data_IF_193108957400
#
_entry.id   IF_193108957400
#
_cell.length_a   1.000
_cell.length_b   1.000
_cell.length_c   1.000
_cell.angle_alpha   90.00
_cell.angle_beta   90.00
_cell.angle_gamma   90.00
#
_symmetry.space_group_name_H-M   'P 1'
#
loop_
_entity.id
_entity.type
_entity.pdbx_description
1 polymer ?
#
# COMPACT_ATOMS: atom_id res chain seq x y z
N UNK A 1 8.44 7.96 6.73
CA UNK A 1 8.16 8.66 5.88
C UNK A 1 8.42 10.39 6.04
N UNK A 2 9.04 10.83 5.28
CA UNK A 2 9.37 12.78 5.28
C UNK A 2 8.49 13.08 4.14
N UNK A 3 7.64 13.99 3.91
CA UNK A 3 7.37 15.17 3.64
C UNK A 3 8.15 15.56 2.99
N UNK A 4 8.13 16.04 1.14
CA UNK A 4 9.49 16.70 0.65
C UNK A 4 9.47 18.22 0.78
N UNK A 5 8.45 18.50 0.89
CA UNK A 5 7.02 19.82 1.04
C UNK A 5 7.64 20.59 2.51
N UNK A 6 6.83 19.87 3.44
CA UNK A 6 6.78 19.94 4.50
C UNK A 6 8.13 19.99 5.54
N UNK A 7 8.75 18.79 5.67
CA UNK A 7 10.16 18.30 5.56
C UNK A 7 9.39 17.71 7.16
N UNK A 8 8.37 17.49 7.35
CA UNK A 8 7.95 16.37 8.32
C UNK A 8 7.96 15.62 8.25
N UNK A 9 8.13 14.65 9.65
CA UNK A 9 8.40 12.90 9.69
C UNK A 9 7.68 12.16 10.31
N UNK A 10 6.56 10.86 9.48
CA UNK A 10 5.93 10.58 9.64
C UNK A 10 6.61 8.79 10.23
N UNK A 11 6.37 8.35 11.51
CA UNK A 11 6.44 6.80 11.71
C UNK A 11 5.48 6.05 11.04
N UNK A 12 5.41 5.15 10.53
CA UNK A 12 4.54 4.25 10.36
C UNK A 12 4.78 2.86 10.50
N UNK A 13 3.91 2.14 11.10
CA UNK A 13 4.18 0.37 10.88
C UNK A 13 3.60 -0.08 10.37
N UNK A 14 3.91 -1.38 9.60
CA UNK A 14 3.12 -2.51 8.48
C UNK A 14 2.02 -2.75 10.00
N UNK A 15 0.99 -3.10 8.78
CA UNK A 15 -0.26 -3.55 9.96
C UNK A 15 -0.86 -4.87 8.59
N UNK A 16 -0.75 -5.98 8.80
CA UNK A 16 -1.40 -6.96 8.21
C UNK A 16 -3.11 -6.98 7.78
N UNK A 17 -3.76 -6.32 8.98
CA UNK A 17 -4.76 -6.75 9.09
C UNK A 17 -5.98 -5.59 8.35
N UNK A 18 -4.92 -4.47 7.95
CA UNK A 18 -5.66 -3.70 6.64
C UNK A 18 -5.20 -4.25 5.37
N UNK A 19 -4.45 -5.47 5.31
CA UNK A 19 -3.95 -5.62 3.76
C UNK A 19 -4.87 -5.83 2.59
N UNK A 20 -6.23 -6.39 3.18
CA UNK A 20 -7.04 -6.03 2.57
C UNK A 20 -8.07 -4.81 1.85
N UNK A 21 -7.66 -3.90 2.41
CA UNK A 21 -8.50 -2.68 2.14
C UNK A 21 -7.45 -1.42 1.65
N UNK A 22 -5.68 -1.43 2.08
CA UNK A 22 -4.73 -0.68 1.41
C UNK A 22 -3.38 -1.30 1.68
N UNK A 23 -2.95 -0.51 0.68
CA UNK A 23 -1.34 -1.23 0.94
C UNK A 23 -0.84 -0.96 2.73
N UNK A 24 -0.82 -1.49 3.90
CA UNK A 24 -0.35 -1.32 4.96
C UNK A 24 1.36 -2.33 4.92
N UNK A 25 1.95 -2.35 4.21
CA UNK A 25 3.69 -3.11 4.54
C UNK A 25 4.62 -2.79 3.17
N UNK A 26 5.37 -1.86 3.99
CA UNK A 26 6.15 -1.09 3.27
C UNK A 26 7.05 -1.65 2.50
N UNK A 27 7.26 -1.48 1.54
CA UNK A 27 8.29 -2.94 0.52
C UNK A 27 9.74 -2.56 1.16
N UNK A 28 10.25 -1.02 1.43
CA UNK A 28 11.27 -0.58 1.58
C UNK A 28 12.45 -1.43 2.61
N UNK A 29 11.21 -1.61 3.75
CA UNK A 29 11.19 -2.03 5.43
C UNK A 29 10.95 -3.64 5.27
N UNK A 30 10.33 -4.15 4.22
CA UNK A 30 10.35 -5.50 3.86
C UNK A 30 11.50 -6.72 3.42
N UNK A 31 11.85 -7.48 4.02
CA UNK A 31 13.15 -8.05 4.05
C UNK A 31 12.33 -10.19 4.09
N UNK A 32 12.74 -10.53 2.75
CA UNK A 32 12.11 -11.20 2.19
C UNK A 32 13.22 -13.04 2.23
N UNK A 33 12.88 -14.12 2.82
CA UNK A 33 13.82 -14.91 3.09
C UNK A 33 14.18 -15.78 1.28
N UNK A 34 14.57 -16.14 1.19
CA UNK A 34 15.20 -16.85 -0.10
C UNK A 34 14.42 -17.88 0.07
N UNK A 35 13.79 -18.40 0.84
CA UNK A 35 12.88 -19.99 1.19
C UNK A 35 11.57 -19.01 1.06
N UNK A 36 11.38 -18.17 0.92
CA UNK A 36 9.75 -17.59 1.00
C UNK A 36 9.47 -17.06 -0.63
N UNK A 37 11.22 -16.28 -1.38
CA UNK A 37 11.13 -16.22 -2.76
C UNK A 37 10.95 -17.90 -3.16
N UNK A 38 11.34 -18.75 -3.10
CA UNK A 38 11.54 -19.92 -3.84
C UNK A 38 10.25 -20.56 -4.03
N UNK A 39 9.03 -20.46 -2.28
CA UNK A 39 7.83 -20.79 -2.08
C UNK A 39 7.10 -20.09 -2.82
N UNK A 40 6.80 -18.60 -3.22
CA UNK A 40 6.16 -17.32 -3.62
C UNK A 40 6.57 -17.50 -5.25
N UNK A 41 7.38 -17.61 -5.66
CA UNK A 41 8.34 -17.15 -6.58
C UNK A 41 8.22 -15.60 -6.84
N UNK A 42 8.98 -15.19 -8.04
CA UNK A 42 8.96 -13.77 -7.99
C UNK A 42 8.31 -12.85 -8.30
N UNK A 43 8.66 -11.18 -8.27
CA UNK A 43 7.40 -10.56 -8.49
C UNK A 43 6.21 -10.49 -10.02
N UNK A 44 5.69 -10.24 -9.93
CA UNK A 44 4.35 -10.72 -11.55
C UNK A 44 4.81 -9.52 -12.07
N UNK A 45 5.21 -9.94 -13.21
CA UNK A 45 5.05 -8.67 -14.43
C UNK A 45 3.73 -8.12 -14.73
N UNK A 46 2.61 -9.16 -14.35
CA UNK A 46 1.58 -8.37 -14.96
C UNK A 46 1.13 -7.26 -14.18
N UNK A 47 1.65 -6.62 -12.78
CA UNK A 47 1.71 -5.62 -12.02
C UNK A 47 2.84 -4.58 -11.89
N UNK A 48 2.87 -3.43 -12.35
CA UNK A 48 3.80 -2.11 -12.25
C UNK A 48 3.85 -1.24 -11.31
N UNK A 49 2.92 -1.09 -10.79
CA UNK A 49 2.69 -0.29 -9.75
C UNK A 49 2.39 -0.73 -8.29
N UNK A 50 1.70 -1.87 -8.09
CA UNK A 50 1.59 -2.70 -6.65
C UNK A 50 2.03 -4.05 -7.09
N UNK A 51 3.39 -4.69 -7.67
CA UNK A 51 3.95 -5.52 -7.58
C UNK A 51 4.24 -6.00 -6.62
N UNK A 52 4.97 -5.18 -5.15
CA UNK A 52 4.79 -5.41 -3.96
C UNK A 52 3.65 -5.91 -3.38
N UNK A 53 2.81 -5.13 -3.59
CA UNK A 53 1.27 -6.00 -3.25
C UNK A 53 0.99 -7.38 -3.58
N UNK A 54 0.94 -7.30 -4.20
CA UNK A 54 0.96 -8.45 -5.11
C UNK A 54 1.59 -9.86 -4.57
N UNK A 55 2.72 -9.56 -4.40
CA UNK A 55 3.67 -10.54 -3.85
C UNK A 55 3.47 -10.79 -2.20
N UNK A 56 2.46 -10.15 -1.56
CA UNK A 56 2.66 -9.94 -0.23
C UNK A 56 1.31 -10.81 -0.17
N UNK A 57 0.43 -10.56 -0.97
CA UNK A 57 -0.90 -11.48 -1.12
C UNK A 57 -0.41 -12.41 -1.82
N UNK A 58 0.11 -13.11 -2.43
CA UNK A 58 1.03 -14.29 -2.45
C UNK A 58 1.49 -15.08 -1.50
N UNK A 59 2.10 -14.90 -0.85
CA UNK A 59 2.86 -14.70 0.38
C UNK A 59 1.66 -15.12 1.58
N UNK A 60 1.09 -14.42 1.89
CA UNK A 60 -0.43 -14.75 2.62
C UNK A 60 -1.33 -15.84 2.20
N UNK A 61 -1.69 -16.20 1.02
CA UNK A 61 -1.66 -17.36 0.68
C UNK A 61 -1.11 -18.60 0.53
N UNK A 62 -0.19 -18.05 0.68
CA UNK A 62 0.93 -19.04 0.98
C UNK A 62 0.94 -19.59 1.84
N UNK A 63 0.84 -18.34 3.02
CA UNK A 63 0.61 -18.96 4.54
C UNK A 63 2.00 -18.67 5.24
N UNK A 64 2.78 -18.05 4.15
CA UNK A 64 4.21 -17.69 5.40
C UNK A 64 3.76 -16.30 6.11
N UNK A 65 4.74 -16.68 7.52
CA UNK A 65 4.58 -15.86 8.45
C UNK A 65 5.28 -14.67 8.36
N UNK A 66 5.11 -13.50 8.83
CA UNK A 66 5.60 -12.50 9.20
C UNK A 66 5.60 -12.32 10.62
N UNK A 67 7.29 -11.53 10.05
CA UNK A 67 7.39 -11.19 11.86
C UNK A 67 8.08 -9.56 11.75
N UNK A 68 7.21 -8.94 12.49
CA UNK A 68 7.38 -7.71 12.58
C UNK A 68 8.81 -7.05 13.89
N UNK A 69 9.48 -6.16 13.26
CA UNK A 69 10.50 -6.02 13.59
C UNK A 69 9.70 -3.91 14.33
N UNK A 70 10.33 -4.04 15.66
CA UNK A 70 9.72 -2.84 16.09
C UNK A 70 10.42 -1.73 16.05
N UNK A 71 11.59 -1.43 15.19
CA UNK A 71 12.88 -0.60 14.27
C UNK A 71 11.97 0.41 13.36
N UNK A 72 12.82 1.40 13.28
CA UNK A 72 12.52 2.27 12.01
C UNK A 72 13.91 1.97 10.88
N UNK A 73 13.05 0.64 9.58
CA UNK A 73 14.11 0.36 8.71
C UNK A 73 14.39 1.29 7.51
N UNK A 74 13.57 2.15 6.97
CA UNK A 74 13.93 2.75 6.27
C UNK A 74 12.89 3.94 6.65
N UNK A 75 13.67 4.71 5.49
CA UNK A 75 13.20 5.95 5.36
C UNK A 75 12.82 6.35 3.96
N UNK A 76 11.27 6.79 3.91
CA UNK A 76 10.72 7.17 2.18
C UNK A 76 10.08 8.39 2.53
N UNK A 77 10.61 8.92 1.15
CA UNK A 77 9.92 10.06 0.66
C UNK A 77 8.47 9.90 0.37
N UNK A 78 7.50 11.16 0.41
CA UNK A 78 6.38 10.68 -0.20
C UNK A 78 5.79 11.55 -1.46
N UNK A 79 5.09 11.37 -2.40
CA UNK A 79 5.27 11.68 -3.71
C UNK A 79 6.01 10.71 -4.82
N UNK A 80 5.78 9.16 -4.43
CA UNK A 80 6.63 8.60 -5.31
C UNK A 80 5.84 8.24 -6.67
N UNK A 81 6.36 7.07 -7.32
CA UNK A 81 5.68 6.97 -8.69
C UNK A 81 3.98 6.31 -8.26
N UNK A 82 3.91 5.84 -7.37
CA UNK A 82 2.22 5.28 -6.92
C UNK A 82 1.62 6.36 -6.69
N UNK A 83 2.09 7.65 -6.08
CA UNK A 83 1.29 8.56 -5.48
C UNK A 83 0.58 9.85 -7.01
N UNK A 84 1.78 9.24 -8.01
CA UNK A 84 1.46 10.07 -9.08
C UNK A 84 0.74 8.93 -10.27
N UNK A 85 0.56 8.08 -10.04
CA UNK A 85 -0.28 7.16 -10.60
C UNK A 85 -1.45 6.44 -9.84
N UNK A 86 -1.96 7.25 -9.03
CA UNK A 86 -2.79 6.76 -7.95
C UNK A 86 -4.09 5.95 -8.21
N UNK A 87 -4.54 6.22 -9.50
CA UNK A 87 -5.71 5.57 -9.74
C UNK A 87 -5.23 4.41 -10.35
N UNK A 88 -4.23 4.02 -10.80
CA UNK A 88 -3.49 2.86 -11.91
C UNK A 88 -3.11 2.11 -10.43
N UNK A 89 -2.01 2.99 -9.62
CA UNK A 89 -1.84 2.12 -8.69
C UNK A 89 -2.82 1.36 -7.31
N UNK A 90 -4.17 2.15 -6.95
CA UNK A 90 -5.09 1.80 -6.50
C UNK A 90 -5.91 0.69 -7.57
N UNK A 91 -5.81 0.71 -8.73
CA UNK A 91 -6.59 -0.74 -9.54
C UNK A 91 -5.98 -1.85 -9.58
N UNK A 92 -4.84 -2.25 -9.71
CA UNK A 92 -4.08 -2.87 -10.06
C UNK A 92 -3.84 -3.50 -8.08
N UNK A 93 -3.83 -2.88 -7.10
CA UNK A 93 -4.19 -3.37 -5.81
C UNK A 93 -5.36 -4.26 -6.00
N UNK A 94 -6.56 -3.47 -6.33
CA UNK A 94 -7.81 -4.17 -6.05
C UNK A 94 -8.16 -5.48 -7.06
N UNK A 95 -7.24 -5.28 -8.43
CA UNK A 95 -6.88 -6.50 -9.29
C UNK A 95 -6.20 -7.66 -7.68
N UNK A 96 -4.99 -7.17 -7.42
CA UNK A 96 -4.34 -8.19 -6.99
C UNK A 96 -5.14 -8.92 -5.83
N UNK A 97 -5.96 -7.63 -5.34
CA UNK A 97 -6.80 -8.47 -4.16
C UNK A 97 -8.24 -9.53 -4.08
N UNK A 98 -8.74 -9.09 -5.23
CA UNK A 98 -9.67 -10.00 -6.19
C UNK A 98 -8.91 -11.43 -6.55
N UNK A 99 -7.72 -11.30 -7.49
CA UNK A 99 -7.10 -12.55 -7.90
C UNK A 99 -6.58 -13.59 -6.62
N UNK A 100 -6.18 -12.89 -5.98
CA UNK A 100 -5.72 -13.93 -4.40
C UNK A 100 -6.77 -14.28 -3.50
N UNK A 101 -7.69 -13.50 -3.67
CA UNK A 101 -9.22 -13.97 -3.01
C UNK A 101 -8.32 -13.66 -1.70
N UNK A 102 -8.14 -12.55 -1.30
CA UNK A 102 -7.46 -11.47 0.15
C UNK A 102 -8.84 -10.71 0.92
N UNK A 103 -9.96 -10.71 -0.01
CA UNK A 103 -10.92 -10.47 0.40
C UNK A 103 -12.10 -10.33 -0.89
N UNK A 104 -13.68 -10.47 -0.72
CA UNK A 104 -14.41 -10.46 -1.11
C UNK A 104 -14.53 -9.20 -2.16
N UNK A 105 -14.85 -9.93 -3.54
CA UNK A 105 -14.89 -8.96 -4.96
C UNK A 105 -15.85 -7.72 -4.02
N UNK A 106 -16.93 -7.24 -3.75
CA UNK A 106 -17.59 -6.56 -2.91
C UNK A 106 -17.15 -5.59 -2.20
N UNK A 107 -15.87 -5.92 -1.19
CA UNK A 107 -14.96 -5.73 -0.35
C UNK A 107 -13.81 -4.64 -1.12
N UNK A 108 -13.54 -5.42 -2.17
CA UNK A 108 -12.21 -4.91 -2.93
C UNK A 108 -12.69 -3.58 -3.38
N UNK A 109 -14.27 -3.91 -4.66
CA UNK A 109 -14.89 -2.49 -4.90
C UNK A 109 -15.24 -1.46 -4.21
N UNK A 110 -15.31 -1.80 -2.68
CA UNK A 110 -16.03 -0.90 -2.08
C UNK A 110 -14.47 0.28 -1.41
N UNK A 111 -13.38 -0.47 -0.56
CA UNK A 111 -12.12 -0.13 -0.77
C UNK A 111 -11.73 0.80 -2.05
N UNK A 112 -11.95 0.42 -3.20
CA UNK A 112 -11.28 0.91 -4.55
C UNK A 112 -12.51 2.16 -4.36
N UNK A 113 -13.01 2.56 -4.17
CA UNK A 113 -14.11 3.51 -4.26
C UNK A 113 -14.30 4.58 -3.46
N UNK A 114 -13.93 4.32 -2.06
CA UNK A 114 -13.72 5.31 -0.82
C UNK A 114 -12.29 5.55 -1.22
N UNK A 115 -11.78 5.14 -1.39
CA UNK A 115 -10.10 5.64 -1.40
C UNK A 115 -10.32 6.61 -2.86
N UNK A 116 -10.62 6.28 -3.61
CA UNK A 116 -11.15 7.35 -4.70
C UNK A 116 -11.93 8.87 -3.89
N UNK A 117 -13.11 8.38 -3.93
CA UNK A 117 -13.75 10.01 -2.77
C UNK A 117 -12.84 10.42 -2.00
N UNK A 118 -12.09 9.48 -1.03
CA UNK A 118 -10.96 10.07 -0.43
C UNK A 118 -9.92 10.97 -0.77
N UNK A 119 -9.48 10.81 -1.65
CA UNK A 119 -8.71 11.16 -2.52
C UNK A 119 -9.13 12.87 -3.36
N UNK A 120 -10.34 12.39 -3.86
CA UNK A 120 -10.94 13.56 -4.70
C UNK A 120 -11.23 14.79 -3.26
N UNK A 121 -12.17 13.91 -2.39
CA UNK A 121 -12.15 14.77 -1.07
C UNK A 121 -11.31 16.06 -0.96
N UNK A 122 -9.73 15.03 -0.66
CA UNK A 122 -8.98 16.03 -0.17
C UNK A 122 -8.09 17.12 -1.14
N UNK A 123 -8.12 16.36 -2.66
CA UNK A 123 -7.75 17.05 -3.76
C UNK A 123 -8.28 18.37 -3.94
N UNK A 124 -9.60 18.67 -3.47
CA UNK A 124 -10.28 19.76 -3.68
C UNK A 124 -9.90 20.89 -2.61
N UNK A 125 -9.73 22.46 -3.07
CA UNK A 125 -8.79 23.62 -2.88
C UNK A 125 -9.34 23.92 -1.39
N UNK A 126 -10.54 23.83 -1.35
CA UNK A 126 -11.42 24.33 0.05
C UNK A 126 -11.28 23.42 0.89
N UNK A 127 -10.95 21.83 0.85
CA UNK A 127 -10.60 21.17 2.07
C UNK A 127 -8.94 21.61 2.64
N UNK A 128 -7.93 21.87 1.42
CA UNK A 128 -6.90 22.19 1.64
C UNK A 128 -6.70 23.56 2.65
N UNK A 129 -7.66 24.16 2.13
CA UNK A 129 -7.26 25.48 2.73
C UNK A 129 -8.03 25.32 4.33
N UNK A 130 -9.09 24.87 4.82
CA UNK A 130 -9.87 24.28 5.78
C UNK A 130 -8.95 23.68 6.56
N UNK A 131 -7.79 22.82 6.25
CA UNK A 131 -6.84 21.91 6.87
C UNK A 131 -5.39 22.73 7.09
N UNK A 132 -5.58 24.44 6.30
CA UNK A 132 -4.19 24.60 6.44
C UNK A 132 -4.53 25.42 7.68
N UNK A 133 -5.66 26.35 7.96
CA UNK A 133 -6.78 27.18 9.39
C UNK A 133 -6.81 26.04 10.65
N UNK A 134 -7.08 25.02 10.63
CA UNK A 134 -7.32 24.00 11.34
C UNK A 134 -6.11 22.95 12.03
N UNK A 135 -4.88 22.96 11.47
CA UNK A 135 -3.30 23.18 12.20
C UNK A 135 -2.28 23.47 11.65
#
# INVERSE_FOLDING_TARGET
>A
FIDPVTQQTYIRSPNLRNIKKRMSVFHPSLFITKSSYELVGQYSEEFYLAMDSEWIHRALKANIKFCMLNEVLANMSLGGLSDKHYFASLNEYRKSVIQHNIGTKSEAHFYFYQHLLVKLLLSHRLIRQIKQKLF
#
